data_IF_309914064590
#
_entry.id   IF_309914064590
#
_cell.length_a   1.000
_cell.length_b   1.000
_cell.length_c   1.000
_cell.angle_alpha   90.00
_cell.angle_beta   90.00
_cell.angle_gamma   90.00
#
_symmetry.space_group_name_H-M   'P 1'
#
loop_
_entity.id
_entity.type
_entity.pdbx_description
1 polymer ?
#
# COMPACT_ATOMS: atom_id res chain seq x y z
N UNK A 1 -6.74 -17.38 10.82
CA UNK A 1 -6.16 -17.27 12.31
C UNK A 1 -6.56 -15.83 13.50
N UNK A 2 -6.92 -15.95 14.16
CA UNK A 2 -7.55 -14.77 14.92
C UNK A 2 -5.94 -14.10 16.03
N UNK A 3 -5.81 -12.64 16.12
CA UNK A 3 -4.96 -12.14 16.58
C UNK A 3 -5.72 -11.42 18.29
N UNK A 4 -5.16 -11.62 19.14
CA UNK A 4 -6.02 -10.59 19.76
C UNK A 4 -4.48 -9.61 20.23
N UNK A 5 -5.36 -7.98 20.56
CA UNK A 5 -4.42 -7.02 20.65
C UNK A 5 -4.57 -7.11 22.20
N UNK A 6 -3.64 -6.40 23.03
CA UNK A 6 -3.42 -5.98 24.42
C UNK A 6 -4.63 -4.66 24.72
N UNK A 7 -5.28 -4.75 25.68
CA UNK A 7 -6.07 -3.75 25.64
C UNK A 7 -5.98 -2.34 26.01
N UNK A 8 -4.32 -1.97 26.31
CA UNK A 8 -3.83 -0.87 26.46
C UNK A 8 -3.35 -0.45 25.09
N UNK A 9 -3.45 -1.02 23.77
CA UNK A 9 -2.99 -0.70 22.41
C UNK A 9 -4.30 0.19 21.69
N UNK A 10 -3.69 1.15 21.26
CA UNK A 10 -4.71 2.15 20.44
C UNK A 10 -4.55 1.50 18.90
N UNK A 11 -3.54 1.85 18.62
CA UNK A 11 -2.59 1.46 17.41
C UNK A 11 -2.11 -0.18 17.00
N UNK A 12 -2.26 -0.87 15.65
CA UNK A 12 -1.52 -2.57 15.60
C UNK A 12 -0.48 -2.00 15.95
N UNK A 13 0.59 -1.22 15.63
CA UNK A 13 2.16 -0.97 15.76
C UNK A 13 2.27 -0.51 17.12
N UNK A 14 1.39 -0.74 18.06
CA UNK A 14 1.14 -0.38 19.72
C UNK A 14 1.71 -1.76 20.12
N UNK A 15 1.06 -2.91 19.65
CA UNK A 15 0.82 -4.41 19.89
C UNK A 15 2.75 -4.94 20.11
N UNK A 16 2.83 -5.99 20.80
CA UNK A 16 3.89 -6.71 20.51
C UNK A 16 4.11 -7.23 19.58
N UNK A 17 2.80 -8.12 19.17
CA UNK A 17 2.20 -8.98 18.36
C UNK A 17 2.84 -8.43 16.55
N UNK A 18 2.51 -7.23 16.68
CA UNK A 18 2.44 -6.72 14.88
C UNK A 18 3.27 -5.67 14.52
N UNK A 19 5.11 -6.30 14.68
CA UNK A 19 5.81 -5.70 13.55
C UNK A 19 6.11 -5.41 12.52
N UNK A 20 4.80 -6.16 11.83
CA UNK A 20 4.77 -5.79 10.24
C UNK A 20 3.54 -6.18 9.61
N UNK A 21 3.03 -6.25 8.53
CA UNK A 21 1.80 -6.61 8.04
C UNK A 21 1.76 -7.75 8.34
N UNK A 22 0.63 -8.85 8.24
CA UNK A 22 0.45 -10.37 8.12
C UNK A 22 1.12 -10.72 6.05
N UNK A 23 1.64 -11.53 5.87
CA UNK A 23 1.98 -12.21 4.55
C UNK A 23 0.73 -12.56 3.61
N UNK A 24 0.92 -12.62 2.15
CA UNK A 24 0.14 -12.91 1.49
C UNK A 24 -1.53 -13.69 2.38
N UNK A 25 -1.89 -12.60 2.32
CA UNK A 25 -3.69 -12.94 2.82
C UNK A 25 -4.38 -11.90 2.69
N UNK A 26 -5.35 -11.90 3.47
CA UNK A 26 -6.88 -10.64 3.64
C UNK A 26 -6.99 -10.63 5.18
N UNK A 27 -6.13 -8.84 5.67
CA UNK A 27 -5.99 -9.31 6.82
C UNK A 27 -7.10 -8.17 7.39
N UNK A 28 -8.60 -8.46 8.04
CA UNK A 28 -9.39 -7.78 8.66
C UNK A 28 -8.56 -7.38 10.04
N UNK A 29 -8.79 -6.08 10.02
CA UNK A 29 -8.02 -5.37 11.44
C UNK A 29 -9.37 -5.32 12.62
N UNK A 30 -10.49 -5.16 11.84
CA UNK A 30 -11.15 -4.93 13.13
C UNK A 30 -11.93 -4.29 13.27
N UNK A 31 -10.94 -3.15 13.46
CA UNK A 31 -11.65 -1.98 14.27
C UNK A 31 -11.05 -0.33 12.83
N UNK A 32 -11.74 0.15 12.60
CA UNK A 32 -11.24 1.52 12.00
C UNK A 32 -10.48 2.09 12.44
N UNK A 33 -9.65 2.68 11.69
CA UNK A 33 -8.04 3.41 12.08
C UNK A 33 -7.39 2.67 13.37
N UNK A 34 -7.21 1.50 12.96
CA UNK A 34 -6.20 0.98 14.09
C UNK A 34 -4.66 0.77 13.55
N UNK A 35 -4.52 1.54 12.25
CA UNK A 35 -3.10 1.89 12.12
C UNK A 35 -2.30 0.74 11.08
N UNK A 36 -3.14 0.34 10.20
CA UNK A 36 -2.83 -0.85 9.32
C UNK A 36 -1.35 -0.40 8.78
N UNK A 37 -1.86 0.65 8.00
CA UNK A 37 -1.72 1.31 6.81
C UNK A 37 0.16 2.45 7.64
N UNK A 38 -0.10 2.45 8.53
CA UNK A 38 1.13 2.92 9.16
C UNK A 38 2.43 1.66 9.68
N UNK A 39 2.02 0.54 9.95
CA UNK A 39 2.97 -0.73 9.97
C UNK A 39 3.59 -0.47 8.39
N UNK A 40 3.12 -0.25 7.81
CA UNK A 40 3.61 -0.35 6.53
C UNK A 40 5.07 0.73 6.11
N UNK A 41 3.91 2.13 6.66
CA UNK A 41 5.08 3.45 6.19
C UNK A 41 5.87 3.69 7.03
N UNK A 42 6.11 2.50 8.24
CA UNK A 42 7.22 2.67 8.94
C UNK A 42 8.30 1.24 8.87
N UNK A 43 7.74 0.90 7.82
CA UNK A 43 8.51 -0.58 7.72
C UNK A 43 9.98 -0.04 7.02
N UNK A 44 10.91 -0.70 7.37
CA UNK A 44 12.21 -0.86 6.57
C UNK A 44 12.26 -1.87 5.54
N UNK A 45 11.32 -2.32 4.62
CA UNK A 45 11.14 -2.86 3.46
C UNK A 45 10.70 -2.10 2.57
N UNK A 46 10.70 -1.77 1.32
CA UNK A 46 9.70 -1.26 0.38
C UNK A 46 8.57 -1.21 -0.28
N UNK A 47 7.10 -0.43 -0.07
CA UNK A 47 6.20 -0.45 -0.23
C UNK A 47 5.56 0.19 -1.20
N UNK A 48 4.93 -0.86 -2.20
CA UNK A 48 3.46 0.08 -2.69
C UNK A 48 2.24 -0.23 -2.00
N UNK A 49 1.51 1.26 -1.32
CA UNK A 49 0.17 1.02 -0.92
C UNK A 49 -0.83 1.39 -1.84
N UNK A 50 -1.61 0.29 -1.98
CA UNK A 50 -2.65 0.90 -3.09
C UNK A 50 -4.15 1.46 -2.26
N UNK A 51 -4.61 2.72 -2.31
CA UNK A 51 -5.70 2.97 -2.04
C UNK A 51 -6.48 3.70 -2.95
N UNK A 52 -8.37 3.54 -2.42
CA UNK A 52 -9.26 3.94 -3.15
C UNK A 52 -9.28 5.51 -4.01
N UNK A 53 -8.92 6.45 -2.77
CA UNK A 53 -8.73 7.81 -3.26
C UNK A 53 -7.01 8.52 -2.93
N UNK A 54 -7.46 9.71 -3.41
CA UNK A 54 -6.31 10.58 -3.70
C UNK A 54 -6.20 11.08 -2.31
N UNK A 55 -7.24 11.62 -1.79
CA UNK A 55 -7.04 12.03 -0.20
C UNK A 55 -6.67 11.49 0.98
N UNK A 56 -6.78 10.31 0.59
CA UNK A 56 -5.69 9.22 1.62
C UNK A 56 -4.29 9.45 1.72
N UNK A 57 -3.77 9.53 -0.05
CA UNK A 57 -2.67 9.82 -0.11
C UNK A 57 -2.06 10.59 0.37
N UNK A 58 -2.83 12.13 -0.37
CA UNK A 58 -2.64 13.71 0.16
C UNK A 58 -2.10 13.82 1.75
N UNK A 59 -3.03 13.39 2.70
CA UNK A 59 -3.24 12.95 3.88
C UNK A 59 -2.46 12.44 4.60
N UNK A 60 -1.07 11.35 4.00
CA UNK A 60 -0.57 10.72 4.11
C UNK A 60 1.22 11.28 4.23
N UNK A 61 1.11 12.30 3.24
CA UNK A 61 2.10 12.83 2.30
C UNK A 61 2.37 13.78 3.67
N UNK A 62 1.26 14.45 4.23
CA UNK A 62 1.35 15.83 4.59
C UNK A 62 1.89 14.83 6.32
N UNK A 63 1.55 13.67 6.69
CA UNK A 63 2.17 13.28 8.21
C UNK A 63 3.24 12.54 7.66
N UNK A 64 3.80 12.22 6.71
CA UNK A 64 5.13 11.48 6.49
C UNK A 64 5.85 11.51 5.40
N UNK A 65 7.17 12.45 5.37
CA UNK A 65 8.03 13.10 4.73
C UNK A 65 8.65 11.70 3.59
N UNK A 66 8.34 10.59 4.11
CA UNK A 66 8.64 9.52 3.14
C UNK A 66 7.97 8.88 2.74
N UNK A 67 7.00 9.06 1.92
CA UNK A 67 5.74 9.14 1.45
C UNK A 67 5.64 9.69 0.13
N UNK A 68 5.97 8.88 -0.93
CA UNK A 68 5.81 9.51 -2.26
C UNK A 68 4.33 9.41 -2.78
N UNK A 69 3.74 9.70 -3.17
CA UNK A 69 2.54 9.65 -3.71
C UNK A 69 2.33 9.62 -5.43
N UNK A 70 1.72 8.46 -6.10
CA UNK A 70 1.03 8.75 -7.45
C UNK A 70 0.06 8.85 -7.67
N UNK A 71 -0.74 9.80 -8.66
CA UNK A 71 -2.17 9.54 -8.53
C UNK A 71 -2.51 10.53 -10.01
N UNK A 72 -3.03 10.68 -10.62
CA UNK A 72 -3.11 11.90 -11.94
C UNK A 72 -2.42 12.73 -11.57
N UNK A 73 -1.52 13.22 -12.77
CA UNK A 73 -0.48 14.32 -12.92
C UNK A 73 0.82 13.95 -12.49
N UNK A 74 0.76 12.72 -11.98
CA UNK A 74 2.16 12.44 -11.44
C UNK A 74 3.22 11.62 -12.63
N UNK A 75 4.12 12.19 -13.29
CA UNK A 75 4.36 11.31 -14.34
C UNK A 75 5.62 10.06 -13.90
N UNK A 76 5.60 9.19 -14.87
CA UNK A 76 7.03 8.16 -14.66
C UNK A 76 7.59 8.41 -14.52
N UNK A 77 8.81 9.25 -15.18
CA UNK A 77 9.77 10.04 -14.50
C UNK A 77 10.21 10.23 -13.00
N UNK A 78 8.97 11.07 -12.62
CA UNK A 78 9.26 11.19 -11.21
C UNK A 78 8.92 10.23 -9.99
N UNK A 79 8.24 9.47 -10.47
CA UNK A 79 8.20 8.13 -9.90
C UNK A 79 9.56 7.26 -9.79
N UNK A 80 9.93 7.22 -11.04
CA UNK A 80 11.50 6.05 -11.31
C UNK A 80 12.70 7.19 -10.71
N UNK A 81 12.74 8.46 -10.72
CA UNK A 81 14.13 9.24 -10.11
C UNK A 81 13.88 9.10 -7.80
N UNK A 82 12.26 9.01 -8.14
CA UNK A 82 12.20 8.68 -6.33
C UNK A 82 12.58 7.37 -5.92
N UNK A 83 12.30 6.09 -6.81
CA UNK A 83 13.08 5.09 -6.71
C UNK A 83 14.44 4.77 -6.48
N UNK A 84 14.69 5.38 -7.94
CA UNK A 84 16.88 5.33 -7.87
C UNK A 84 16.90 5.94 -6.40
N UNK A 85 16.20 7.41 -5.94
CA UNK A 85 17.12 8.47 -4.76
C UNK A 85 16.53 7.76 -3.14
N UNK A 86 15.74 6.97 -3.39
CA UNK A 86 15.11 6.32 -2.06
C UNK A 86 15.49 5.29 -1.01
N UNK A 87 16.52 5.54 -0.59
CA UNK A 87 17.08 4.02 0.65
C UNK A 87 15.89 2.80 0.62
N UNK A 88 15.22 3.35 1.18
CA UNK A 88 13.41 2.41 1.07
C UNK A 88 12.21 3.24 0.60
N UNK A 89 12.49 3.04 -0.88
CA UNK A 89 10.61 3.55 -1.50
C UNK A 89 9.54 3.10 -0.86
N UNK A 90 9.01 4.14 -0.40
CA UNK A 90 7.32 3.61 0.01
C UNK A 90 6.25 4.57 -1.05
N UNK A 91 5.63 4.40 -1.64
CA UNK A 91 4.99 4.34 -3.14
C UNK A 91 3.60 4.35 -2.62
N UNK A 92 3.05 5.31 -2.24
CA UNK A 92 0.86 5.41 -2.09
C UNK A 92 0.54 5.52 -3.31
N UNK A 93 -0.26 5.03 -3.97
CA UNK A 93 -0.71 4.98 -5.48
C UNK A 93 -2.08 4.95 -4.39
N UNK A 94 -3.07 5.57 -6.06
CA UNK A 94 -4.35 5.08 -6.45
C UNK A 94 -4.62 3.65 -7.06
N UNK A 95 -5.62 2.78 -6.99
CA UNK A 95 -5.92 1.66 -7.96
C UNK A 95 -5.95 1.87 -8.99
N UNK A 96 -6.58 3.12 -9.55
CA UNK A 96 -6.29 3.45 -10.87
C UNK A 96 -4.86 3.84 -11.85
N UNK A 97 -3.86 3.63 -10.54
CA UNK A 97 -2.41 4.27 -11.06
C UNK A 97 -1.12 3.12 -10.65
N UNK A 98 -2.27 1.75 -10.05
CA UNK A 98 -0.89 0.80 -9.93
C UNK A 98 -0.31 -0.02 -10.87
N UNK A 99 -1.02 0.18 -12.24
CA UNK A 99 0.10 -0.50 -13.29
C UNK A 99 0.79 0.36 -13.62
N UNK A 100 1.01 1.78 -13.77
CA UNK A 100 1.82 2.18 -13.72
C UNK A 100 2.89 2.51 -12.94
N UNK A 101 2.60 2.87 -11.61
CA UNK A 101 3.55 2.36 -10.49
C UNK A 101 4.61 1.16 -11.20
N UNK A 102 3.96 -0.14 -11.35
CA UNK A 102 4.43 -1.22 -11.46
C UNK A 102 5.55 -1.40 -12.69
N UNK A 103 5.25 -0.68 -13.92
CA UNK A 103 5.60 -0.12 -14.89
C UNK A 103 6.56 0.43 -14.78
N UNK A 104 6.86 1.38 -14.20
CA UNK A 104 7.73 2.44 -13.66
C UNK A 104 8.73 1.32 -12.81
N UNK A 105 8.05 0.80 -11.58
CA UNK A 105 9.30 -0.19 -11.02
C UNK A 105 10.04 -0.67 -11.66
N UNK A 106 9.78 -1.44 -12.89
CA UNK A 106 9.77 -2.75 -13.27
C UNK A 106 11.10 -2.01 -14.25
N UNK A 107 11.05 -0.99 -15.01
CA UNK A 107 12.32 0.11 -15.76
C UNK A 107 13.31 -0.12 -15.11
N UNK A 108 13.74 0.45 -13.71
CA UNK A 108 14.19 0.86 -12.93
C UNK A 108 15.03 0.01 -12.13
N UNK A 109 14.08 -1.02 -11.46
CA UNK A 109 14.22 -2.20 -10.43
C UNK A 109 13.53 -3.44 -10.49
N UNK A 110 13.19 -3.73 -9.71
CA UNK A 110 12.24 -5.09 -10.00
C UNK A 110 10.94 -5.08 -9.07
N UNK A 111 9.74 -5.44 -9.38
CA UNK A 111 8.38 -5.40 -8.37
C UNK A 111 8.62 -6.25 -7.26
N UNK A 112 9.31 -7.16 -7.89
CA UNK A 112 9.61 -8.50 -6.33
C UNK A 112 10.64 -7.73 -5.25
N UNK A 113 10.99 -6.83 -5.24
CA UNK A 113 11.70 -5.91 -4.15
C UNK A 113 10.35 -5.32 -3.19
N UNK A 114 9.30 -5.25 -3.69
CA UNK A 114 8.55 -4.51 -3.27
C UNK A 114 7.30 -5.17 -2.51
N UNK A 115 7.02 -5.07 -1.13
CA UNK A 115 5.52 -5.48 -0.30
C UNK A 115 4.34 -4.66 -1.20
N UNK A 116 3.48 -5.25 -1.10
CA UNK A 116 1.68 -4.64 -1.54
C UNK A 116 1.16 -4.29 -0.07
N UNK A 117 0.43 -3.43 -0.05
CA UNK A 117 -0.79 -3.19 0.66
C UNK A 117 -1.41 -2.69 -0.10
N UNK A 118 -2.89 -3.33 -0.07
CA UNK A 118 -3.95 -2.93 -0.97
C UNK A 118 -4.90 -2.25 0.60
N UNK A 119 -5.17 -1.58 0.74
CA UNK A 119 -5.69 -0.80 1.89
C UNK A 119 -7.32 -0.97 1.65
N UNK A 120 -8.32 -0.58 2.52
CA UNK A 120 -9.75 -0.51 2.19
C UNK A 120 -10.06 -1.59 1.29
N UNK A 121 -9.57 -2.88 1.16
CA UNK A 121 -9.88 -3.79 -0.02
C UNK A 121 -11.05 -4.13 -0.53
N UNK A 122 -12.24 -3.67 0.90
CA UNK A 122 -13.70 -4.16 0.21
C UNK A 122 -14.35 -2.92 -0.45
N UNK A 123 -13.65 -1.85 -0.66
CA UNK A 123 -13.54 -1.21 -1.84
C UNK A 123 -13.74 -1.78 -2.93
N UNK A 124 -12.76 -2.30 -3.06
CA UNK A 124 -12.46 -3.09 -4.56
C UNK A 124 -14.04 -3.99 -5.12
N UNK A 125 -14.77 -4.32 -4.23
CA UNK A 125 -15.79 -5.06 -4.31
C UNK A 125 -16.85 -4.20 -4.65
N UNK A 126 -17.17 -3.49 -3.83
CA UNK A 126 -18.37 -2.57 -3.59
C UNK A 126 -17.87 -1.36 -5.07
N UNK A 127 -16.98 -1.21 -5.34
CA UNK A 127 -16.77 0.00 -6.39
C UNK A 127 -16.57 -1.00 -8.07
N UNK A 128 -16.87 -1.70 -7.71
CA UNK A 128 -16.49 -2.57 -9.27
C UNK A 128 -17.00 -2.31 -10.28
N UNK A 129 -18.33 -1.77 -10.07
CA UNK A 129 -19.60 -1.41 -11.31
C UNK A 129 -19.00 -0.15 -12.27
N UNK A 130 -18.79 0.79 -11.06
CA UNK A 130 -17.92 1.98 -11.51
C UNK A 130 -16.03 1.86 -11.82
N UNK A 131 -15.72 1.14 -11.19
CA UNK A 131 -13.99 1.29 -11.44
C UNK A 131 -13.53 -0.19 -12.03
N UNK A 132 -13.97 -0.87 -12.57
CA UNK A 132 -13.72 -2.22 -13.28
C UNK A 132 -12.10 -2.75 -13.37
N UNK A 133 -11.40 -1.42 -14.47
CA UNK A 133 -10.47 -1.19 -15.03
C UNK A 133 -9.56 -1.55 -13.23
N UNK A 134 -9.87 -0.56 -12.67
CA UNK A 134 -8.69 -0.32 -11.59
C UNK A 134 -8.85 -1.54 -11.01
N UNK A 135 -10.15 -2.28 -10.65
CA UNK A 135 -9.88 -3.52 -9.58
C UNK A 135 -9.42 -4.79 -10.50
N UNK A 136 -9.80 -4.54 -11.87
CA UNK A 136 -8.71 -5.74 -12.41
C UNK A 136 -7.19 -5.79 -12.57
N UNK A 137 -7.07 -4.57 -12.57
CA UNK A 137 -5.37 -3.87 -12.34
C UNK A 137 -5.09 -4.29 -11.15
N UNK A 138 -5.26 -3.89 -10.07
CA UNK A 138 -5.51 -4.72 -8.79
C UNK A 138 -4.87 -6.45 -8.53
N UNK A 139 -5.93 -7.12 -9.22
CA UNK A 139 -6.52 -8.35 -8.82
C UNK A 139 -5.52 -9.01 -9.66
N UNK A 140 -4.80 -8.49 -11.06
CA UNK A 140 -3.87 -9.24 -12.34
C UNK A 140 -2.52 -8.96 -11.71
N UNK A 141 -2.39 -7.85 -10.69
CA UNK A 141 -0.78 -7.44 -10.38
C UNK A 141 -0.74 -7.76 -9.14
N UNK A 142 -1.23 -8.25 -8.25
CA UNK A 142 -1.43 -8.15 -6.78
C UNK A 142 0.09 -9.42 -6.19
N UNK A 143 -0.17 -10.71 -7.28
CA UNK A 143 1.24 -12.01 -7.01
C UNK A 143 2.38 -11.37 -7.76
N UNK A 144 2.52 -10.42 -8.20
CA UNK A 144 3.76 -9.85 -8.63
C UNK A 144 4.90 -9.24 -7.89
N UNK A 145 4.40 -8.93 -6.49
CA UNK A 145 5.27 -8.11 -4.91
C UNK A 145 5.74 -9.03 -4.63
N UNK A 146 7.08 -9.17 -3.67
CA UNK A 146 7.34 -9.71 -2.94
C UNK A 146 6.74 -10.54 -2.05
N UNK A 147 5.37 -9.42 -1.65
CA UNK A 147 4.56 -10.16 -0.60
C UNK A 147 3.56 -9.17 -0.85
N UNK A 148 2.36 -10.00 -0.45
CA UNK A 148 1.01 -8.98 -0.12
C UNK A 148 0.40 -8.82 0.79
N UNK A 149 -0.68 -7.99 1.34
CA UNK A 149 -1.46 -7.72 2.22
C UNK A 149 -2.90 -7.11 1.33
N UNK A 150 -4.05 -7.65 1.52
CA UNK A 150 -5.35 -7.00 1.86
C UNK A 150 -5.95 -6.77 2.71
N UNK A 151 -5.91 -5.48 3.12
CA UNK A 151 -6.66 -4.78 4.55
C UNK A 151 -7.84 -4.09 4.49
#
# INVERSE_FOLDING_TARGET
MKYYIEDNCRYLSDSKHFKALPKNCIFDKGKVGAGGTSLALRSSAAYVIAVPFVSLILNKMDQHDNVFGVYAGISNLEIKSYILEATTPIIMTTYDSIDRVITAIDEVSSVKKFKLLIDEYHLLFTQYAFRSDAVRSVLANYTKFKEYCFM
#
